data_IF_124894114017
#
_entry.id   IF_124894114017
#
_cell.length_a   1.000
_cell.length_b   1.000
_cell.length_c   1.000
_cell.angle_alpha   90.00
_cell.angle_beta   90.00
_cell.angle_gamma   90.00
#
_symmetry.space_group_name_H-M   'P 1'
#
loop_
_entity.id
_entity.type
_entity.pdbx_description
1 polymer ?
#
# COMPACT_ATOMS: atom_id res chain seq x y z
N UNK A 1 24.65 6.58 -5.75
CA UNK A 1 23.65 7.02 -5.38
C UNK A 1 22.27 6.44 -5.05
N UNK A 2 22.16 6.77 -4.09
CA UNK A 2 20.58 5.73 -4.23
C UNK A 2 20.02 5.75 -4.64
N UNK A 3 18.95 5.07 -5.11
CA UNK A 3 17.75 4.77 -5.70
C UNK A 3 16.62 5.58 -5.00
N UNK A 4 15.64 6.68 -5.80
CA UNK A 4 14.23 6.64 -5.15
C UNK A 4 13.65 5.96 -4.93
N UNK A 5 12.55 5.83 -4.13
CA UNK A 5 11.75 4.97 -3.81
C UNK A 5 10.64 4.87 -4.60
N UNK A 6 10.28 6.33 -5.48
CA UNK A 6 9.09 6.30 -6.21
C UNK A 6 9.67 6.99 -7.32
N UNK A 7 9.81 6.61 -8.62
CA UNK A 7 10.01 7.55 -10.12
C UNK A 7 8.86 7.01 -11.00
N UNK A 8 7.92 8.17 -11.43
CA UNK A 8 7.43 8.54 -12.39
C UNK A 8 7.73 9.28 -13.52
N UNK A 9 7.72 8.75 -14.60
CA UNK A 9 8.18 9.74 -16.02
C UNK A 9 7.15 9.90 -17.03
N UNK A 10 6.55 11.06 -16.96
CA UNK A 10 5.62 11.07 -18.15
C UNK A 10 4.58 10.02 -18.68
N UNK A 11 3.99 9.93 -17.26
CA UNK A 11 3.03 8.32 -17.01
C UNK A 11 1.60 9.37 -17.12
N UNK A 12 0.55 8.40 -18.00
CA UNK A 12 -0.87 8.41 -18.48
C UNK A 12 -1.15 7.35 -17.45
N UNK A 13 -2.32 7.56 -16.77
CA UNK A 13 -2.84 6.93 -16.07
C UNK A 13 -4.72 6.87 -16.37
N UNK A 14 -4.73 5.33 -17.02
CA UNK A 14 -6.54 5.24 -17.39
C UNK A 14 -6.82 4.44 -15.91
N UNK A 15 -8.44 4.53 -16.42
CA UNK A 15 -9.50 3.54 -15.32
C UNK A 15 -10.42 3.08 -16.95
N UNK A 16 -9.98 1.54 -16.72
CA UNK A 16 -10.61 1.27 -18.32
C UNK A 16 -9.62 1.87 -19.33
N UNK A 17 -10.88 2.60 -20.63
CA UNK A 17 -10.68 3.40 -21.74
C UNK A 17 -10.56 4.86 -21.39
N UNK A 18 -11.00 5.64 -19.93
CA UNK A 18 -10.93 6.48 -19.82
C UNK A 18 -9.38 7.12 -19.16
N UNK A 19 -8.84 8.22 -20.14
CA UNK A 19 -7.99 8.90 -19.43
C UNK A 19 -8.01 9.81 -18.48
N UNK A 20 -7.56 9.66 -17.33
CA UNK A 20 -7.88 9.98 -15.67
C UNK A 20 -6.67 11.01 -15.40
N UNK A 21 -5.42 10.99 -15.64
CA UNK A 21 -3.88 11.52 -15.30
C UNK A 21 -3.61 11.48 -17.06
N UNK A 22 -2.47 12.76 -17.13
CA UNK A 22 -1.89 12.80 -17.97
C UNK A 22 -0.73 13.03 -17.39
N UNK A 23 0.76 12.74 -18.75
CA UNK A 23 1.82 13.18 -18.39
C UNK A 23 2.03 13.56 -16.89
N UNK A 24 2.04 12.66 -15.92
CA UNK A 24 2.69 12.88 -14.58
C UNK A 24 3.97 12.33 -14.68
N UNK A 25 5.00 13.34 -13.87
CA UNK A 25 6.19 13.38 -13.07
C UNK A 25 6.72 13.56 -12.04
N UNK A 26 7.13 12.68 -11.14
CA UNK A 26 7.12 12.89 -9.67
C UNK A 26 8.68 11.67 -9.21
N UNK A 27 9.38 12.39 -8.58
CA UNK A 27 10.63 11.40 -7.93
C UNK A 27 10.24 11.63 -6.26
N UNK A 28 10.33 10.61 -5.66
CA UNK A 28 10.30 10.70 -4.20
C UNK A 28 11.60 9.83 -3.31
N UNK A 29 12.49 10.54 -2.86
CA UNK A 29 13.67 9.78 -2.25
C UNK A 29 13.27 9.12 -0.63
N UNK A 30 14.20 8.63 -0.63
CA UNK A 30 13.91 7.83 1.01
C UNK A 30 13.83 9.05 1.88
N UNK A 31 12.71 8.62 2.87
CA UNK A 31 13.20 9.93 4.14
C UNK A 31 11.98 10.87 3.63
N UNK A 32 11.04 11.07 2.66
CA UNK A 32 10.81 12.62 2.24
C UNK A 32 9.23 11.68 2.72
N UNK A 33 8.67 13.07 3.17
CA UNK A 33 7.34 13.09 3.16
C UNK A 33 6.44 13.51 2.24
N UNK A 34 5.64 13.43 1.07
CA UNK A 34 4.83 13.70 0.06
C UNK A 34 3.30 14.01 0.23
N UNK A 35 2.76 15.42 0.31
CA UNK A 35 1.79 15.59 -0.12
C UNK A 35 0.79 15.01 -1.33
N UNK A 36 0.17 14.43 -1.82
CA UNK A 36 -1.06 14.44 -3.48
C UNK A 36 -2.22 15.31 -2.63
N UNK A 37 -1.96 16.77 -3.35
CA UNK A 37 -3.36 17.64 -3.50
C UNK A 37 -3.83 17.60 -4.54
N UNK A 38 -4.82 17.81 -4.61
CA UNK A 38 -6.11 18.15 -5.51
C UNK A 38 -7.76 17.96 -5.35
N UNK A 39 -8.46 18.47 -6.14
CA UNK A 39 -9.59 18.57 -6.08
C UNK A 39 -10.30 17.21 -5.92
N UNK A 40 -11.49 16.76 -5.34
CA UNK A 40 -12.20 15.23 -5.64
C UNK A 40 -11.94 14.94 -6.52
N UNK A 41 -12.20 13.96 -7.39
CA UNK A 41 -12.46 13.26 -8.97
C UNK A 41 -10.76 13.87 -9.41
N UNK A 42 -9.42 14.55 -8.74
CA UNK A 42 -8.79 14.71 -9.98
C UNK A 42 -8.04 13.66 -10.01
N UNK A 43 -7.89 12.63 -9.57
CA UNK A 43 -7.16 11.27 -10.13
C UNK A 43 -6.36 11.05 -9.15
N UNK A 44 -6.45 11.69 -8.05
CA UNK A 44 -5.42 11.12 -6.90
C UNK A 44 -5.42 9.68 -6.40
N UNK A 45 -6.61 8.85 -6.35
CA UNK A 45 -6.75 7.72 -5.65
C UNK A 45 -6.44 6.68 -7.41
N UNK A 46 -6.68 7.36 -8.25
CA UNK A 46 -6.29 6.56 -9.39
C UNK A 46 -4.65 6.02 -9.52
N UNK A 47 -4.07 7.85 -9.23
CA UNK A 47 -2.98 7.60 -9.01
C UNK A 47 -2.29 6.59 -7.69
N UNK A 48 -2.53 6.61 -6.67
CA UNK A 48 -2.56 6.04 -6.00
C UNK A 48 -2.93 4.22 -6.07
N UNK A 49 -3.70 3.92 -6.67
CA UNK A 49 -3.65 2.43 -7.20
C UNK A 49 -2.76 2.08 -8.27
N UNK A 50 -2.20 2.92 -8.78
CA UNK A 50 -1.37 2.74 -10.34
C UNK A 50 0.13 2.43 -8.88
N UNK A 51 0.59 2.43 -8.03
CA UNK A 51 1.58 2.91 -7.24
C UNK A 51 1.69 1.00 -6.48
N UNK A 52 0.50 1.03 -6.23
CA UNK A 52 0.22 -0.34 -5.60
C UNK A 52 0.28 -1.67 -6.08
N UNK A 53 -0.03 -1.44 -7.86
CA UNK A 53 -0.39 -2.06 -8.96
C UNK A 53 -2.29 -2.72 -8.69
N UNK A 54 -3.10 -1.83 -8.20
CA UNK A 54 -4.39 -2.07 -8.91
C UNK A 54 -4.71 -1.62 -10.05
N UNK A 55 -4.25 -0.35 -10.73
CA UNK A 55 -4.18 -0.25 -11.88
C UNK A 55 -3.15 -0.29 -13.13
N UNK A 56 -2.94 -1.01 -14.27
CA UNK A 56 -1.70 -1.41 -14.51
C UNK A 56 -0.94 0.27 -15.38
N UNK A 57 0.24 0.62 -15.91
CA UNK A 57 0.84 2.06 -15.76
C UNK A 57 1.02 1.22 -17.14
N UNK A 58 0.23 1.99 -18.00
CA UNK A 58 0.16 1.56 -20.04
C UNK A 58 0.74 2.53 -20.50
N UNK A 59 1.01 3.93 -20.29
CA UNK A 59 1.95 5.36 -20.33
C UNK A 59 3.05 5.50 -19.88
N UNK A 60 4.31 5.73 -20.12
CA UNK A 60 5.08 6.60 -19.32
C UNK A 60 6.22 5.21 -18.55
N UNK A 61 6.87 5.71 -18.09
CA UNK A 61 7.62 5.12 -17.29
C UNK A 61 7.22 5.51 -15.44
N UNK A 62 7.65 3.84 -14.98
CA UNK A 62 7.32 4.30 -13.39
C UNK A 62 8.03 3.10 -12.15
N UNK A 63 8.82 3.37 -11.26
CA UNK A 63 9.45 2.49 -10.54
C UNK A 63 8.84 2.87 -9.19
N UNK A 64 8.54 1.85 -8.30
CA UNK A 64 8.44 1.83 -6.85
C UNK A 64 8.91 0.75 -6.19
N UNK A 65 9.37 1.23 -5.11
CA UNK A 65 10.33 -0.06 -4.18
C UNK A 65 11.13 -0.93 -4.89
N UNK A 66 11.96 -0.51 -6.21
CA UNK A 66 13.25 -1.50 -7.27
C UNK A 66 11.71 -2.42 -7.97
N UNK A 67 10.45 -2.64 -7.88
CA UNK A 67 9.68 -2.57 -8.93
C UNK A 67 9.30 -2.04 -10.08
N UNK A 68 9.33 -2.15 -11.67
CA UNK A 68 9.14 -1.36 -12.35
C UNK A 68 7.60 -1.85 -12.66
N UNK A 69 6.48 -0.61 -12.47
CA UNK A 69 5.42 -0.63 -12.78
C UNK A 69 4.60 -1.00 -13.86
N UNK A 70 5.39 -0.45 -15.49
CA UNK A 70 4.93 -0.96 -16.61
C UNK A 70 5.18 -2.55 -17.27
N UNK A 71 5.79 -2.95 -16.03
CA UNK A 71 6.19 -5.14 -16.44
C UNK A 71 5.78 -5.60 -15.23
N UNK A 72 5.12 -5.00 -14.49
CA UNK A 72 4.64 -5.86 -13.21
C UNK A 72 3.74 -6.93 -13.36
N UNK A 73 3.24 -7.77 -13.07
CA UNK A 73 2.99 -9.03 -13.78
C UNK A 73 1.89 -8.89 -12.42
N UNK A 74 0.57 -9.89 -12.57
CA UNK A 74 -0.01 -10.48 -11.44
C UNK A 74 0.38 -10.94 -10.42
N UNK A 75 1.26 -12.01 -10.61
CA UNK A 75 2.07 -12.46 -9.50
C UNK A 75 2.82 -11.80 -8.52
N UNK A 76 3.81 -10.96 -9.62
CA UNK A 76 4.25 -9.79 -8.90
C UNK A 76 3.63 -9.05 -7.73
N UNK A 77 2.52 -8.61 -7.96
CA UNK A 77 1.68 -7.94 -7.03
C UNK A 77 1.90 -7.99 -5.82
N UNK A 78 1.88 -9.32 -5.44
CA UNK A 78 1.64 -9.66 -3.87
C UNK A 78 3.55 -9.02 -3.38
N UNK A 79 4.09 -9.47 -3.82
CA UNK A 79 5.42 -9.02 -3.39
C UNK A 79 5.55 -7.38 -3.33
N UNK A 80 5.35 -6.70 -4.48
CA UNK A 80 5.09 -5.57 -4.65
C UNK A 80 4.55 -4.83 -2.88
N UNK A 81 3.24 -5.16 -2.80
CA UNK A 81 2.31 -4.66 -1.59
C UNK A 81 2.68 -5.04 -0.11
N UNK A 82 3.55 -6.63 -0.29
CA UNK A 82 4.72 -6.64 1.01
C UNK A 82 5.54 -5.52 0.94
N UNK A 83 6.21 -5.15 0.14
CA UNK A 83 6.80 -3.76 0.32
C UNK A 83 6.08 -1.95 1.00
N UNK A 84 4.88 -2.21 0.32
CA UNK A 84 4.23 -1.15 0.33
C UNK A 84 3.11 -0.93 2.08
N UNK A 85 3.21 -0.11 2.97
CA UNK A 85 1.98 0.59 3.99
C UNK A 85 1.03 1.03 3.46
N UNK A 86 -0.26 0.86 3.23
CA UNK A 86 -0.99 1.11 2.49
C UNK A 86 -2.25 1.35 4.05
N UNK A 87 -2.92 2.79 3.89
CA UNK A 87 -3.52 3.11 4.97
C UNK A 87 -5.32 3.26 4.20
N UNK A 88 -5.77 2.70 3.59
CA UNK A 88 -6.85 2.82 3.13
C UNK A 88 -8.46 4.12 3.50
N UNK A 89 -9.10 4.80 2.70
CA UNK A 89 -10.10 5.55 3.70
C UNK A 89 -10.90 5.00 4.63
N UNK A 90 -11.57 3.53 3.57
CA UNK A 90 -12.35 2.48 4.25
C UNK A 90 -11.83 1.80 5.14
N UNK A 91 -10.59 1.98 5.63
CA UNK A 91 -9.68 1.03 6.67
C UNK A 91 -9.52 -0.21 5.58
N UNK A 92 -10.49 -1.03 5.67
CA UNK A 92 -10.39 -2.40 4.37
C UNK A 92 -10.00 -3.81 5.74
N UNK A 93 -10.75 -3.54 6.68
CA UNK A 93 -10.09 -4.41 7.99
C UNK A 93 -11.31 -5.58 7.80
N UNK A 94 -11.31 -6.47 8.07
CA UNK A 94 -12.07 -7.64 8.53
C UNK A 94 -13.49 -7.40 9.79
N UNK A 95 -14.12 -6.55 9.89
CA UNK A 95 -15.25 -6.23 10.80
C UNK A 95 -15.78 -7.28 11.93
N UNK A 96 -15.85 -8.59 11.27
CA UNK A 96 -15.84 -10.15 11.92
C UNK A 96 -14.98 -10.56 12.86
N UNK A 97 -13.64 -10.13 12.79
CA UNK A 97 -12.64 -10.27 13.52
C UNK A 97 -12.50 -9.24 14.61
N UNK A 98 -11.40 -10.38 15.45
CA UNK A 98 -10.44 -8.87 16.21
C UNK A 98 -9.06 -8.12 15.67
N UNK A 99 -9.04 -7.21 16.78
CA UNK A 99 -7.22 -6.47 16.11
C UNK A 99 -6.68 -7.47 15.86
N UNK A 100 -6.23 -8.61 16.98
CA UNK A 100 -5.54 -9.57 16.93
C UNK A 100 -5.47 -10.71 15.69
N UNK A 101 -6.93 -10.82 15.18
CA UNK A 101 -7.15 -11.77 14.68
C UNK A 101 -7.05 -11.12 13.00
N UNK A 102 -7.21 -9.75 12.57
CA UNK A 102 -6.63 -8.94 11.60
C UNK A 102 -5.52 -8.99 11.54
N UNK A 103 -4.43 -8.73 12.34
CA UNK A 103 -3.53 -8.85 12.47
C UNK A 103 -2.80 -9.52 12.05
N UNK A 104 -3.07 -11.04 12.57
CA UNK A 104 -2.59 -12.61 12.64
C UNK A 104 -3.09 -13.28 10.95
N UNK A 105 -4.05 -12.33 10.50
CA UNK A 105 -4.46 -12.90 9.16
C UNK A 105 -3.25 -12.00 8.02
N UNK A 106 -2.71 -10.68 8.07
CA UNK A 106 -2.30 -10.55 7.67
C UNK A 106 -0.38 -10.92 7.80
N UNK A 107 0.41 -11.49 8.72
CA UNK A 107 1.17 -12.51 8.95
C UNK A 107 0.85 -13.53 8.44
N UNK A 108 0.20 -14.43 8.42
CA UNK A 108 -0.57 -15.42 7.70
C UNK A 108 -0.12 -15.47 6.06
N UNK A 109 -1.14 -14.52 5.69
CA UNK A 109 -0.44 -13.66 4.09
C UNK A 109 0.72 -13.81 3.55
N UNK A 110 1.14 -13.05 4.48
CA UNK A 110 2.76 -13.10 4.22
C UNK A 110 3.62 -14.32 4.48
N UNK A 111 3.13 -15.03 4.93
CA UNK A 111 4.01 -16.23 4.55
C UNK A 111 4.63 -16.10 6.14
N UNK A 112 4.29 -16.09 7.58
CA UNK A 112 4.64 -16.36 8.03
C UNK A 112 3.83 -17.64 9.09
N UNK A 113 4.47 -18.36 9.22
CA UNK A 113 3.83 -20.02 10.05
C UNK A 113 4.59 -19.85 11.46
N UNK A 114 5.13 -19.36 12.47
CA UNK A 114 5.33 -19.25 13.76
C UNK A 114 4.34 -18.47 14.48
N UNK A 115 3.82 -19.24 14.98
CA UNK A 115 2.51 -18.32 15.87
C UNK A 115 3.02 -17.93 16.98
N UNK A 116 4.03 -18.30 17.47
CA UNK A 116 4.75 -17.46 18.61
C UNK A 116 5.44 -16.39 18.17
N UNK A 117 6.11 -16.26 16.92
CA UNK A 117 6.96 -15.10 16.37
C UNK A 117 5.96 -13.88 16.02
N UNK A 118 4.59 -14.58 15.54
CA UNK A 118 3.24 -14.06 15.07
C UNK A 118 2.97 -12.85 16.23
N UNK A 119 2.78 -13.89 17.53
CA UNK A 119 2.19 -12.95 18.47
C UNK A 119 3.07 -12.00 18.78
N UNK A 120 4.66 -11.91 19.02
CA UNK A 120 5.29 -11.28 19.47
C UNK A 120 5.39 -9.77 18.42
N UNK A 121 4.96 -10.55 17.77
CA UNK A 121 5.15 -9.44 16.27
C UNK A 121 3.83 -8.82 16.47
N UNK A 122 2.98 -8.95 16.75
CA UNK A 122 1.47 -8.63 16.76
C UNK A 122 1.68 -7.57 18.44
N UNK A 123 1.92 -7.76 19.08
CA UNK A 123 2.30 -7.05 20.49
C UNK A 123 3.30 -6.07 20.22
N UNK A 124 4.06 -6.03 19.39
CA UNK A 124 5.12 -5.48 19.18
C UNK A 124 4.28 -4.09 18.04
N UNK A 125 3.81 -3.97 17.31
CA UNK A 125 2.90 -3.20 16.35
C UNK A 125 2.07 -2.46 16.91
N UNK A 126 1.23 -3.31 18.24
CA UNK A 126 -0.10 -2.80 18.83
C UNK A 126 0.85 -1.79 20.09
N UNK A 127 1.69 -1.91 20.77
CA UNK A 127 3.08 -1.21 21.64
C UNK A 127 3.31 -0.49 21.19
N UNK A 128 3.41 0.09 20.00
CA UNK A 128 4.32 1.08 19.18
C UNK A 128 3.17 2.20 18.55
N UNK A 129 1.38 1.73 18.41
CA UNK A 129 1.09 2.83 18.48
C UNK A 129 -0.03 2.64 19.46
N UNK A 130 0.55 2.37 20.56
CA UNK A 130 -0.27 2.95 22.34
C UNK A 130 -1.77 1.95 21.89
N UNK A 131 -1.92 0.47 21.44
CA UNK A 131 -2.84 -0.16 21.55
C UNK A 131 -2.85 -1.14 21.84
N UNK A 132 -1.75 -1.54 22.94
CA UNK A 132 -1.52 -3.40 23.10
C UNK A 132 -2.70 -3.79 24.02
N UNK A 133 -3.48 -2.62 24.44
CA UNK A 133 -4.75 -3.23 25.45
C UNK A 133 -6.04 -3.64 24.80
N UNK A 134 -5.73 -3.28 23.51
CA UNK A 134 -6.80 -3.46 22.80
C UNK A 134 -6.99 -4.61 21.45
N UNK A 135 -6.13 -5.25 22.21
CA UNK A 135 -6.04 -6.36 20.55
C UNK A 135 -7.11 -7.24 20.89
N UNK A 136 -7.61 -7.85 21.68
CA UNK A 136 -8.67 -8.40 21.70
C UNK A 136 -10.82 -7.74 20.97
N UNK A 137 -10.60 -6.37 20.71
CA UNK A 137 -11.52 -5.56 20.68
C UNK A 137 -11.73 -5.98 18.80
N UNK A 138 -12.92 -5.53 18.51
CA UNK A 138 -13.52 -5.52 16.83
C UNK A 138 -13.00 -3.80 16.39
N UNK A 139 -12.55 -3.72 15.44
CA UNK A 139 -12.74 -2.93 14.98
C UNK A 139 -13.90 -1.59 14.86
N UNK A 140 -15.00 -1.54 15.12
CA UNK A 140 -15.57 -1.12 14.97
C UNK A 140 -16.13 -0.46 16.76
N UNK A 141 -15.11 -0.92 17.50
CA UNK A 141 -15.08 -1.04 19.16
C UNK A 141 -13.70 0.59 19.14
N UNK A 142 -13.18 0.64 18.04
CA UNK A 142 -11.84 1.62 18.23
C UNK A 142 -12.48 2.84 18.34
#
# INVERSE_FOLDING_TARGET
MSQPVLSINNASIFQRESLILSDVSVTIEKGEFVYLIGKTGSGKSSFMKTLYGDLPLQKGEGSIVGFDLKTLKEKDIPFLRRKLGVVFQDFKLLNDRTVKDNLQFVLHATGWKDKSKMDTKIDEVLDKVGMKTKSFKYPYQL
#
